data_IF_326223744227
#
_entry.id   IF_326223744227
#
_cell.length_a   1.000
_cell.length_b   1.000
_cell.length_c   1.000
_cell.angle_alpha   90.00
_cell.angle_beta   90.00
_cell.angle_gamma   90.00
#
_symmetry.space_group_name_H-M   'P 1'
#
loop_
_entity.id
_entity.type
_entity.pdbx_description
1 polymer ?
#
# COMPACT_ATOMS: atom_id res chain seq x y z
N UNK A 1 9.90 -13.60 1.09
CA UNK A 1 10.25 -14.25 0.08
C UNK A 1 12.19 -14.66 -0.35
N UNK A 2 12.33 -15.67 -0.87
CA UNK A 2 13.99 -15.76 -1.22
C UNK A 2 14.18 -14.56 -2.13
N UNK A 3 15.36 -14.41 -2.12
CA UNK A 3 16.37 -13.34 -2.86
C UNK A 3 16.56 -13.92 -4.57
N UNK A 4 16.65 -15.52 -4.60
CA UNK A 4 16.79 -16.06 -6.05
C UNK A 4 15.35 -16.10 -6.68
N UNK A 5 14.12 -16.84 -5.72
CA UNK A 5 12.65 -16.59 -6.19
C UNK A 5 12.52 -14.62 -6.85
N UNK A 6 12.84 -13.82 -6.14
CA UNK A 6 12.73 -12.88 -6.46
C UNK A 6 13.54 -12.06 -7.78
N UNK A 7 14.59 -12.67 -7.80
CA UNK A 7 15.47 -12.70 -9.34
C UNK A 7 14.75 -13.25 -10.38
N UNK A 8 14.58 -14.55 -10.60
CA UNK A 8 13.38 -14.91 -11.32
C UNK A 8 12.34 -14.44 -11.74
N UNK A 9 11.44 -13.89 -10.61
CA UNK A 9 10.03 -13.10 -10.67
C UNK A 9 10.57 -11.80 -11.22
N UNK A 10 11.70 -11.00 -11.45
CA UNK A 10 11.86 -9.77 -11.97
C UNK A 10 12.16 -9.81 -13.38
N UNK A 11 12.51 -10.77 -13.97
CA UNK A 11 12.53 -11.54 -15.20
C UNK A 11 11.36 -11.71 -16.09
N UNK A 12 10.76 -12.54 -15.16
CA UNK A 12 9.29 -13.00 -15.68
C UNK A 12 8.32 -11.43 -15.50
N UNK A 13 8.64 -10.93 -14.74
CA UNK A 13 7.88 -10.01 -14.67
C UNK A 13 8.09 -8.36 -15.19
N UNK A 14 8.98 -8.64 -16.23
CA UNK A 14 10.01 -7.43 -16.60
C UNK A 14 9.07 -7.08 -18.01
N UNK A 15 8.63 -5.67 -17.80
CA UNK A 15 7.65 -5.11 -18.80
C UNK A 15 7.96 -5.31 -20.19
N UNK A 16 8.94 -6.39 -20.66
CA UNK A 16 8.97 -6.33 -22.46
C UNK A 16 8.59 -8.14 -22.26
N UNK A 17 8.02 -8.81 -21.14
CA UNK A 17 8.12 -10.22 -21.22
C UNK A 17 6.42 -10.81 -20.82
N UNK A 18 5.45 -10.17 -21.90
CA UNK A 18 4.23 -10.02 -21.60
C UNK A 18 3.07 -9.88 -22.98
N UNK A 19 2.09 -10.79 -23.28
CA UNK A 19 1.46 -11.09 -24.62
C UNK A 19 -0.01 -9.99 -23.76
N UNK A 20 -0.06 -9.02 -24.44
CA UNK A 20 -1.97 -8.39 -24.10
C UNK A 20 -3.00 -9.20 -24.45
N UNK A 21 -3.31 -9.88 -23.55
CA UNK A 21 -4.72 -9.93 -23.60
C UNK A 21 -5.78 -9.13 -24.14
N UNK A 22 -6.23 -8.99 -24.89
CA UNK A 22 -7.06 -8.34 -25.41
C UNK A 22 -8.51 -8.33 -24.86
N UNK A 23 -8.85 -9.68 -24.84
CA UNK A 23 -10.51 -9.86 -24.43
C UNK A 23 -10.72 -10.35 -23.10
N UNK A 24 -10.08 -10.04 -22.01
CA UNK A 24 -9.47 -10.00 -20.94
C UNK A 24 -8.89 -8.58 -20.56
N UNK A 25 -8.13 -7.67 -21.45
CA UNK A 25 -7.53 -6.37 -20.60
C UNK A 25 -6.44 -6.17 -20.30
N UNK A 26 -5.63 -7.74 -19.92
CA UNK A 26 -4.59 -8.61 -19.05
C UNK A 26 -3.53 -8.70 -19.58
N UNK A 27 -2.21 -8.44 -18.93
CA UNK A 27 -0.85 -8.84 -19.35
C UNK A 27 -0.35 -10.38 -19.10
N UNK A 28 -0.56 -11.30 -19.80
CA UNK A 28 0.14 -12.64 -19.90
C UNK A 28 1.66 -12.41 -19.65
N UNK A 29 2.14 -13.19 -18.77
CA UNK A 29 3.82 -13.27 -18.72
C UNK A 29 4.18 -14.31 -19.18
N UNK A 30 5.20 -14.95 -19.48
CA UNK A 30 5.92 -15.73 -20.00
C UNK A 30 7.25 -16.64 -19.67
N UNK A 31 6.25 -17.72 -19.18
CA UNK A 31 7.85 -18.62 -18.38
C UNK A 31 8.81 -18.93 -19.26
N UNK A 32 8.57 -19.31 -20.27
CA UNK A 32 9.51 -20.14 -21.70
C UNK A 32 10.91 -19.16 -21.34
N UNK A 33 10.85 -17.49 -21.07
CA UNK A 33 11.82 -16.88 -20.90
C UNK A 33 12.46 -16.98 -19.74
N UNK A 34 12.62 -17.59 -18.80
CA UNK A 34 13.01 -18.29 -17.39
C UNK A 34 13.94 -19.18 -18.01
N UNK A 35 15.12 -19.65 -17.29
CA UNK A 35 15.90 -20.59 -17.29
C UNK A 35 15.42 -22.13 -16.22
N UNK A 36 15.22 -23.36 -16.92
CA UNK A 36 15.30 -24.74 -16.32
C UNK A 36 15.05 -24.43 -14.53
N UNK A 37 16.28 -23.96 -13.94
CA UNK A 37 16.36 -23.51 -12.71
C UNK A 37 15.61 -22.28 -12.53
N UNK A 38 15.20 -21.74 -12.69
CA UNK A 38 14.51 -20.12 -12.27
C UNK A 38 13.01 -21.15 -12.69
N UNK A 39 12.29 -21.76 -13.67
CA UNK A 39 11.02 -22.36 -13.57
C UNK A 39 10.85 -23.62 -12.22
N UNK A 40 11.62 -24.32 -11.84
CA UNK A 40 12.09 -25.43 -10.98
C UNK A 40 11.95 -24.47 -9.81
N UNK A 41 12.19 -23.12 -9.71
CA UNK A 41 11.94 -22.07 -8.67
C UNK A 41 10.21 -21.93 -8.07
N UNK A 42 9.95 -21.72 -9.38
CA UNK A 42 8.42 -21.20 -9.15
C UNK A 42 7.76 -22.24 -8.71
N UNK A 43 7.88 -23.64 -9.09
CA UNK A 43 7.38 -24.82 -8.85
C UNK A 43 7.57 -25.02 -7.52
N UNK A 44 8.60 -25.30 -7.30
CA UNK A 44 8.59 -25.29 -5.53
C UNK A 44 8.37 -24.49 -4.69
N UNK A 45 7.81 -23.25 -4.85
CA UNK A 45 7.55 -22.18 -4.22
C UNK A 45 6.00 -22.18 -4.38
N UNK A 46 5.45 -23.00 -5.41
CA UNK A 46 4.15 -22.79 -5.90
C UNK A 46 3.21 -21.54 -6.30
N UNK A 47 4.51 -20.75 -7.22
CA UNK A 47 4.39 -19.62 -7.30
C UNK A 47 3.69 -19.96 -9.31
N UNK A 48 2.38 -19.56 -9.48
CA UNK A 48 1.62 -19.75 -10.63
C UNK A 48 2.37 -17.97 -11.14
N UNK A 49 2.42 -17.63 -12.42
CA UNK A 49 2.99 -16.85 -13.46
C UNK A 49 1.59 -15.72 -13.94
N UNK A 50 0.75 -16.24 -13.77
CA UNK A 50 -0.44 -15.77 -14.34
C UNK A 50 -1.77 -16.18 -13.42
N UNK A 51 -1.92 -15.71 -12.41
CA UNK A 51 -2.72 -16.61 -11.47
C UNK A 51 -3.66 -15.05 -11.89
N UNK A 52 -5.33 -15.31 -12.33
CA UNK A 52 -6.10 -14.35 -13.56
C UNK A 52 -7.51 -14.68 -12.48
N UNK A 53 -7.91 -13.08 -11.90
CA UNK A 53 -9.20 -13.40 -11.17
C UNK A 53 -9.67 -11.93 -11.53
N UNK A 54 -11.30 -11.79 -11.96
CA UNK A 54 -11.90 -11.22 -12.40
C UNK A 54 -12.76 -10.46 -10.88
N UNK A 55 -13.07 -8.96 -10.69
CA UNK A 55 -13.01 -8.09 -10.15
C UNK A 55 -14.33 -7.25 -10.26
N UNK A 56 -15.46 -7.30 -9.52
CA UNK A 56 -16.67 -5.96 -9.48
C UNK A 56 -16.44 -5.15 -8.23
N UNK A 57 -17.08 -3.49 -8.17
CA UNK A 57 -17.04 -3.33 -7.27
C UNK A 57 -17.40 -4.01 -6.09
N UNK A 58 -18.61 -5.21 -6.62
CA UNK A 58 -19.47 -5.73 -5.64
C UNK A 58 -18.84 -6.41 -4.95
N UNK A 59 -17.99 -7.90 -5.49
CA UNK A 59 -16.92 -8.69 -5.45
C UNK A 59 -15.98 -8.38 -4.49
N UNK A 60 -15.11 -7.83 -4.69
CA UNK A 60 -14.10 -7.22 -4.03
C UNK A 60 -14.61 -6.67 -2.47
N UNK A 61 -15.42 -5.70 -2.46
CA UNK A 61 -15.63 -5.89 -1.38
C UNK A 61 -16.57 -6.49 -0.30
N UNK A 62 -17.08 -7.52 -1.20
CA UNK A 62 -17.61 -8.71 -0.63
C UNK A 62 -16.22 -10.13 0.20
N UNK A 63 -15.03 -9.75 -0.32
CA UNK A 63 -13.96 -10.58 -0.16
C UNK A 63 -13.01 -9.31 1.03
N UNK A 64 -13.42 -8.27 0.97
CA UNK A 64 -12.66 -7.36 2.20
C UNK A 64 -13.49 -7.37 3.14
N UNK A 65 -14.70 -7.51 3.60
CA UNK A 65 -15.30 -7.81 4.34
C UNK A 65 -15.53 -9.35 4.73
N UNK A 66 -15.12 -10.17 4.14
CA UNK A 66 -14.58 -11.38 4.46
C UNK A 66 -13.28 -11.97 5.53
N UNK A 67 -12.47 -10.98 5.25
CA UNK A 67 -11.58 -10.87 5.80
C UNK A 67 -11.66 -9.75 7.23
N UNK A 68 -12.48 -9.45 7.59
CA UNK A 68 -12.49 -8.83 8.33
C UNK A 68 -12.86 -9.54 10.14
N UNK A 69 -13.01 -10.62 9.78
CA UNK A 69 -13.13 -11.74 10.84
C UNK A 69 -11.72 -12.70 10.74
N UNK A 70 -10.84 -12.24 9.88
CA UNK A 70 -9.73 -13.19 9.90
C UNK A 70 -8.94 -12.85 11.68
N UNK A 71 -8.24 -13.41 12.09
CA UNK A 71 -8.06 -13.64 13.55
C UNK A 71 -6.24 -13.19 13.44
N UNK A 72 -5.60 -13.17 12.47
CA UNK A 72 -4.20 -13.20 12.28
C UNK A 72 -4.41 -11.33 11.81
N UNK A 73 -5.61 -11.05 11.57
CA UNK A 73 -5.32 -9.28 11.34
C UNK A 73 -6.17 -8.69 12.40
N UNK A 74 -5.09 -7.36 13.12
CA UNK A 74 -4.91 -6.92 13.50
C UNK A 74 -4.26 -5.66 13.22
N UNK A 75 -4.57 -4.10 14.01
CA UNK A 75 -3.82 -3.05 14.19
C UNK A 75 -2.44 -3.36 14.49
N UNK A 76 -2.39 -4.39 15.91
CA UNK A 76 -1.01 -4.32 16.20
C UNK A 76 0.03 -5.46 15.09
N UNK A 77 -0.89 -6.68 14.22
CA UNK A 77 0.27 -7.58 13.71
C UNK A 77 0.19 -6.56 12.32
N UNK A 78 -0.77 -5.98 11.89
CA UNK A 78 -0.52 -5.08 10.42
C UNK A 78 0.72 -3.81 10.75
N UNK A 79 0.61 -2.96 11.92
CA UNK A 79 1.57 -2.32 12.14
C UNK A 79 2.82 -3.12 12.70
N UNK A 80 3.07 -4.16 12.74
CA UNK A 80 4.69 -5.52 12.90
C UNK A 80 4.87 -5.74 11.42
N UNK A 81 4.23 -5.91 10.35
CA UNK A 81 4.31 -5.77 9.22
C UNK A 81 4.79 -4.37 8.79
N UNK A 82 3.92 -3.68 8.95
CA UNK A 82 4.18 -2.04 7.94
C UNK A 82 5.49 -1.85 8.55
N UNK A 83 6.41 -1.73 10.40
CA UNK A 83 7.63 -1.48 10.63
C UNK A 83 8.44 -2.46 9.95
N UNK A 84 8.43 -3.67 9.70
CA UNK A 84 9.26 -4.51 9.01
C UNK A 84 9.38 -4.18 7.63
N UNK A 85 8.34 -3.72 6.87
CA UNK A 85 8.46 -3.02 5.32
C UNK A 85 9.30 -1.89 5.63
N UNK A 86 8.87 -0.60 6.40
CA UNK A 86 9.62 0.55 6.23
C UNK A 86 11.32 0.71 6.90
N UNK A 87 11.53 -0.50 7.84
CA UNK A 87 13.04 -1.24 8.30
C UNK A 87 13.70 -1.80 6.90
N UNK A 88 13.27 -2.67 6.35
CA UNK A 88 13.14 -3.44 5.18
C UNK A 88 13.65 -4.67 5.19
N UNK A 89 13.13 -5.16 6.42
CA UNK A 89 13.14 -6.92 6.57
C UNK A 89 11.88 -7.74 6.10
N UNK A 90 10.96 -6.83 5.56
CA UNK A 90 9.90 -7.01 5.10
C UNK A 90 9.48 -6.44 4.41
N UNK A 91 9.92 -5.85 3.09
CA UNK A 91 9.18 -4.61 2.07
C UNK A 91 8.01 -4.90 1.89
N UNK A 92 6.93 -5.90 1.26
CA UNK A 92 5.85 -5.89 1.47
C UNK A 92 4.87 -5.49 2.09
N UNK A 93 4.74 -5.47 3.47
CA UNK A 93 4.27 -4.51 4.53
C UNK A 93 4.06 -3.23 4.70
N UNK A 94 4.86 -2.67 3.77
CA UNK A 94 4.61 -1.26 3.10
C UNK A 94 3.41 -1.43 3.31
N UNK A 95 2.57 -1.93 2.93
CA UNK A 95 1.04 -2.06 2.35
C UNK A 95 0.40 -2.07 3.15
N UNK A 96 0.64 -2.81 4.28
CA UNK A 96 -0.26 -3.61 5.09
C UNK A 96 -1.26 -2.75 6.00
N UNK A 97 -0.95 -1.33 6.41
CA UNK A 97 -1.65 -0.26 7.28
C UNK A 97 -2.71 0.23 6.51
N UNK A 98 -2.51 0.91 5.19
CA UNK A 98 -3.63 0.86 4.23
C UNK A 98 -4.64 0.40 3.72
N UNK A 99 -3.81 -1.16 3.69
CA UNK A 99 -4.70 -2.30 3.26
C UNK A 99 -5.81 -2.76 4.60
N UNK A 100 -5.12 -3.02 5.81
CA UNK A 100 -6.16 -3.24 6.70
C UNK A 100 -6.93 -1.92 7.31
N UNK A 101 -6.97 -0.72 6.96
CA UNK A 101 -7.68 0.58 7.08
C UNK A 101 -9.11 0.63 6.48
N UNK A 102 -8.62 0.49 5.29
CA UNK A 102 -9.51 0.06 4.40
C UNK A 102 -10.55 -1.23 4.77
N UNK A 103 -9.79 -2.30 4.80
CA UNK A 103 -10.85 -3.85 5.14
C UNK A 103 -11.42 -3.61 6.14
N UNK A 104 -10.71 -2.92 7.50
CA UNK A 104 -11.73 -2.38 8.36
C UNK A 104 -13.15 -2.20 8.32
N UNK A 105 -13.11 -0.89 7.43
CA UNK A 105 -13.88 -0.28 7.19
C UNK A 105 -14.88 -0.57 5.79
N UNK A 106 -14.66 -1.68 5.45
CA UNK A 106 -15.34 -2.05 4.51
C UNK A 106 -16.86 -2.41 4.44
N UNK A 107 -17.40 -2.06 4.14
CA UNK A 107 -19.45 -2.52 3.83
C UNK A 107 -19.56 -2.50 2.46
N UNK A 108 -20.64 -3.03 2.78
CA UNK A 108 -21.84 -2.96 1.62
C UNK A 108 -22.02 -1.83 1.37
N UNK A 109 -21.48 -1.22 -0.31
CA UNK A 109 -22.69 -0.49 -0.89
C UNK A 109 -22.56 -0.02 -2.17
N UNK A 110 -23.74 0.39 -2.78
CA UNK A 110 -23.98 0.41 -3.92
C UNK A 110 -22.50 1.48 -4.83
N UNK A 111 -22.36 0.95 -6.12
CA UNK A 111 -20.89 1.83 -7.08
C UNK A 111 -22.16 3.38 -7.26
N UNK A 112 -21.14 4.13 -6.73
CA UNK A 112 -21.68 5.98 -7.07
C UNK A 112 -20.99 6.53 -7.57
N UNK A 113 -20.84 7.22 -8.58
CA UNK A 113 -19.61 7.80 -9.46
C UNK A 113 -19.02 9.33 -7.94
N UNK A 114 -17.94 9.46 -8.12
CA UNK A 114 -17.51 10.52 -7.69
C UNK A 114 -17.94 11.73 -8.83
N UNK A 115 -17.71 13.14 -8.30
CA UNK A 115 -18.28 14.20 -9.12
C UNK A 115 -17.56 14.70 -9.83
N UNK A 116 -16.28 14.51 -9.75
CA UNK A 116 -15.37 14.97 -11.05
C UNK A 116 -13.80 13.44 -11.17
N UNK A 117 -14.48 12.40 -10.65
CA UNK A 117 -13.54 11.92 -10.72
C UNK A 117 -13.88 10.11 -11.27
N UNK A 118 -13.62 9.75 -12.23
CA UNK A 118 -14.16 8.11 -13.09
C UNK A 118 -14.08 6.90 -11.86
N UNK A 119 -14.22 7.33 -10.35
CA UNK A 119 -14.30 6.10 -9.11
C UNK A 119 -15.46 6.02 -8.10
N UNK A 120 -15.89 5.44 -7.82
CA UNK A 120 -16.75 5.05 -6.70
C UNK A 120 -16.26 6.57 -5.75
N UNK A 121 -17.03 7.14 -5.06
CA UNK A 121 -17.14 8.20 -4.31
C UNK A 121 -16.91 7.95 -2.69
N UNK A 122 -17.14 6.61 -2.63
CA UNK A 122 -17.04 5.95 -1.14
C UNK A 122 -15.50 5.92 -0.89
N UNK A 123 -15.39 4.47 -2.06
CA UNK A 123 -14.63 3.93 -1.73
C UNK A 123 -13.42 3.88 -2.51
N UNK A 124 -13.12 4.75 -3.46
CA UNK A 124 -12.01 4.92 -4.52
C UNK A 124 -12.03 3.84 -5.74
N UNK A 125 -12.87 2.64 -5.60
CA UNK A 125 -12.55 1.95 -6.85
C UNK A 125 -13.15 2.35 -8.47
N UNK A 126 -12.10 2.39 -8.95
CA UNK A 126 -11.79 2.62 -10.36
C UNK A 126 -12.98 1.82 -11.62
N UNK A 127 -13.71 2.32 -12.40
CA UNK A 127 -14.07 1.01 -13.43
C UNK A 127 -13.05 0.37 -14.12
N UNK A 128 -11.82 1.13 -13.96
CA UNK A 128 -10.88 0.31 -14.87
C UNK A 128 -10.20 -0.59 -13.98
N UNK A 129 -10.38 -0.89 -12.23
CA UNK A 129 -10.16 -1.63 -11.40
C UNK A 129 -11.00 -2.93 -11.85
N UNK A 130 -11.91 -2.61 -12.48
CA UNK A 130 -12.97 -3.68 -12.24
C UNK A 130 -12.41 -4.38 -13.69
N UNK A 131 -12.50 -6.12 -13.68
CA UNK A 131 -12.46 -6.93 -14.92
C UNK A 131 -11.07 -7.78 -14.22
N UNK A 132 -10.68 -8.30 -15.10
CA UNK A 132 -9.81 -9.56 -14.86
C UNK A 132 -8.04 -8.69 -14.52
N UNK A 133 -7.65 -9.15 -13.86
CA UNK A 133 -5.89 -8.80 -13.35
C UNK A 133 -5.28 -10.11 -12.80
N UNK A 134 -4.23 -10.12 -12.90
CA UNK A 134 -2.87 -10.63 -12.96
C UNK A 134 -2.60 -10.47 -10.84
N UNK A 135 -3.28 -11.32 -10.37
CA UNK A 135 -2.85 -11.50 -8.86
C UNK A 135 -1.33 -12.05 -8.63
N UNK A 136 -0.80 -12.66 -9.15
CA UNK A 136 0.65 -13.06 -9.53
C UNK A 136 1.49 -11.89 -9.74
N UNK A 137 1.39 -11.25 -10.25
CA UNK A 137 1.88 -10.13 -10.74
C UNK A 137 1.83 -8.71 -9.76
N UNK A 138 0.34 -8.50 -9.16
CA UNK A 138 0.07 -7.52 -7.69
C UNK A 138 0.63 -7.85 -6.55
N UNK A 139 1.55 -9.74 -6.37
CA UNK A 139 1.92 -10.04 -5.08
C UNK A 139 3.34 -9.83 -5.56
N UNK A 140 4.14 -10.16 -6.60
CA UNK A 140 5.16 -9.34 -6.49
C UNK A 140 5.96 -8.30 -6.78
N UNK A 141 4.85 -7.26 -7.12
CA UNK A 141 5.45 -5.84 -6.69
C UNK A 141 4.87 -5.38 -5.33
N UNK A 142 4.27 -5.87 -4.50
CA UNK A 142 4.22 -5.80 -3.24
C UNK A 142 5.63 -6.49 -2.26
N UNK A 143 6.26 -7.66 -2.93
CA UNK A 143 6.91 -7.93 -2.62
C UNK A 143 8.20 -7.11 -2.90
N UNK A 144 8.16 -6.43 -3.77
CA UNK A 144 9.35 -5.16 -4.00
C UNK A 144 8.99 -4.11 -3.70
N UNK A 145 8.09 -4.07 -2.53
CA UNK A 145 7.82 -3.11 -1.74
C UNK A 145 6.71 -1.60 -2.24
N UNK A 146 5.93 -2.07 -2.93
CA UNK A 146 5.00 -1.11 -3.36
C UNK A 146 3.99 -0.88 -2.66
N UNK A 147 3.11 0.64 -2.48
CA UNK A 147 1.65 0.50 -1.95
C UNK A 147 0.78 0.19 -2.98
N UNK A 148 -0.03 -0.86 -2.42
CA UNK A 148 -1.48 -0.73 -3.44
C UNK A 148 -2.29 -0.95 -2.30
N UNK A 149 -2.58 -0.19 -1.44
CA UNK A 149 -3.28 -0.77 -0.67
C UNK A 149 -4.87 0.31 -0.82
N UNK A 150 -4.26 1.82 -1.97
CA UNK A 150 -5.20 2.56 -2.14
C UNK A 150 -6.45 2.45 -3.13
N UNK A 151 -5.48 1.04 -3.49
CA UNK A 151 -7.23 0.40 -3.98
C UNK A 151 -7.59 -1.02 -3.93
N UNK A 152 -8.55 -1.09 -3.56
CA UNK A 152 -9.49 -1.83 -2.99
C UNK A 152 -9.36 -3.44 -3.57
N UNK A 153 -8.50 -3.82 -4.70
CA UNK A 153 -7.99 -4.66 -5.53
C UNK A 153 -7.08 -4.96 -4.50
N UNK A 154 -5.79 -4.01 -4.61
CA UNK A 154 -4.28 -4.18 -4.49
C UNK A 154 -4.55 -4.32 -3.29
N UNK A 155 -5.71 -4.09 -2.17
CA UNK A 155 -6.17 -4.19 -0.42
C UNK A 155 -6.37 -5.49 -0.67
N UNK A 156 -6.80 -5.95 -0.72
CA UNK A 156 -7.16 -7.57 -1.00
C UNK A 156 -6.42 -8.76 -0.98
N UNK A 157 -5.55 -8.61 -2.29
CA UNK A 157 -4.34 -9.59 -2.82
C UNK A 157 -3.29 -8.94 -1.86
N UNK A 158 -3.07 -7.79 -1.32
CA UNK A 158 -1.91 -7.89 -0.08
C UNK A 158 -2.40 -8.07 1.42
N UNK A 159 -3.69 -8.38 1.68
CA UNK A 159 -4.16 -8.94 3.02
C UNK A 159 -4.60 -10.48 2.72
N UNK A 160 -4.91 -10.90 1.99
CA UNK A 160 -5.71 -12.49 1.85
C UNK A 160 -4.00 -13.53 1.18
N UNK A 161 -3.01 -12.68 1.25
CA UNK A 161 -1.60 -13.32 0.90
C UNK A 161 -1.11 -12.84 2.65
N UNK A 162 -0.96 -12.00 3.29
CA UNK A 162 -0.98 -11.45 4.29
C UNK A 162 -1.18 -12.51 5.54
N UNK A 163 -2.70 -12.78 5.03
CA UNK A 163 -3.68 -13.74 6.19
C UNK A 163 -2.65 -15.25 6.34
N UNK A 164 -2.06 -15.50 5.21
CA UNK A 164 -1.47 -16.90 4.51
C UNK A 164 -0.44 -16.93 5.33
N UNK A 165 0.65 -15.79 5.48
CA UNK A 165 1.79 -15.51 6.18
C UNK A 165 2.05 -15.26 7.74
N UNK A 166 0.61 -14.56 8.29
CA UNK A 166 0.38 -14.43 9.53
C UNK A 166 0.12 -16.00 9.77
N UNK A 167 -0.71 -17.41 9.24
CA UNK A 167 -1.04 -18.42 9.95
C UNK A 167 0.17 -19.49 10.01
N UNK A 168 1.29 -19.23 9.16
CA UNK A 168 2.36 -19.79 9.15
C UNK A 168 3.16 -19.19 10.05
N UNK A 169 3.47 -18.18 10.09
CA UNK A 169 4.69 -17.06 10.57
C UNK A 169 4.20 -16.20 11.13
N UNK A 170 3.80 -15.45 12.13
CA UNK A 170 3.76 -14.00 12.43
C UNK A 170 4.89 -13.07 12.13
N UNK A 171 4.54 -11.91 11.40
CA UNK A 171 5.58 -11.24 10.99
C UNK A 171 5.78 -9.79 12.54
N UNK A 172 7.16 -10.19 12.65
CA UNK A 172 7.77 -9.61 14.11
C UNK A 172 8.86 -8.62 13.13
N UNK A 173 8.57 -7.30 13.76
CA UNK A 173 9.68 -6.18 12.94
C UNK A 173 11.11 -6.48 14.19
N UNK A 174 12.19 -6.16 13.40
CA UNK A 174 13.48 -6.50 14.17
C UNK A 174 13.70 -5.06 15.08
N UNK A 175 14.91 -5.23 15.53
CA UNK A 175 14.91 -3.74 16.51
C UNK A 175 15.83 -3.16 15.81
N UNK A 176 16.29 -2.78 14.73
CA UNK A 176 16.70 -2.58 13.52
C UNK A 176 15.62 -1.59 12.50
N UNK A 177 14.88 -2.59 12.34
CA UNK A 177 13.21 -1.62 11.90
C UNK A 177 12.20 -1.25 12.47
N UNK A 178 12.64 -1.25 13.98
CA UNK A 178 11.99 -0.36 14.78
C UNK A 178 12.74 1.04 14.95
N UNK A 179 14.27 1.28 15.12
CA UNK A 179 14.74 1.98 15.38
C UNK A 179 14.79 2.78 13.96
N UNK A 180 14.76 2.22 12.82
CA UNK A 180 14.70 3.22 11.09
C UNK A 180 12.74 3.61 11.56
N UNK A 181 12.26 2.77 12.52
CA UNK A 181 10.95 3.82 11.99
C UNK A 181 11.01 5.14 13.23
N UNK A 182 11.74 4.86 14.53
CA UNK A 182 11.68 5.92 15.78
C UNK A 182 12.15 7.43 14.89
N UNK A 183 13.68 7.15 14.27
CA UNK A 183 14.13 7.89 13.13
C UNK A 183 13.72 9.10 12.00
N UNK A 184 12.73 8.08 11.57
CA UNK A 184 11.30 8.52 10.39
C UNK A 184 10.53 9.39 11.31
N UNK A 185 9.88 9.06 12.46
CA UNK A 185 9.23 9.70 13.40
C UNK A 185 10.15 11.05 13.92
N UNK A 186 10.86 10.55 14.28
CA UNK A 186 12.00 12.13 15.00
C UNK A 186 11.93 13.15 13.73
N UNK A 187 12.35 12.36 12.69
CA UNK A 187 12.52 13.29 11.22
C UNK A 187 11.42 14.33 10.87
N UNK A 188 10.30 13.58 10.99
CA UNK A 188 8.76 14.63 11.01
C UNK A 188 8.39 15.43 12.05
N UNK A 189 8.99 15.09 13.01
CA UNK A 189 8.75 16.15 14.72
C UNK A 189 9.45 16.93 14.69
N UNK A 190 10.57 16.87 13.67
CA UNK A 190 11.90 18.15 13.86
C UNK A 190 12.19 18.59 12.56
N UNK A 191 10.74 18.36 11.76
CA UNK A 191 10.27 19.48 10.98
C UNK A 191 10.31 20.88 10.70
N UNK A 192 10.61 21.65 9.69
CA UNK A 192 10.64 23.08 9.50
C UNK A 192 9.00 23.15 9.34
N UNK A 193 8.39 23.99 10.09
CA UNK A 193 6.83 24.31 10.53
C UNK A 193 6.19 24.82 8.78
N UNK A 194 7.60 25.19 8.04
CA UNK A 194 7.29 25.73 6.38
C UNK A 194 7.51 24.13 5.53
N UNK A 195 8.17 23.37 5.90
CA UNK A 195 8.38 22.08 5.43
C UNK A 195 6.97 21.62 4.09
N UNK A 196 7.14 21.31 3.00
CA UNK A 196 6.05 20.93 2.06
C UNK A 196 6.14 19.72 2.21
N UNK A 197 5.52 19.13 2.04
CA UNK A 197 5.52 16.77 1.44
C UNK A 197 7.14 16.71 0.83
N UNK A 198 6.92 17.88 -0.45
CA UNK A 198 7.64 17.85 -1.27
C UNK A 198 9.36 17.64 -1.53
N UNK A 199 9.36 18.58 -0.02
CA UNK A 199 10.74 18.81 0.36
C UNK A 199 11.22 17.77 1.80
N UNK A 200 10.24 17.71 2.43
CA UNK A 200 10.12 15.97 2.97
C UNK A 200 10.86 15.10 2.15
N UNK A 201 9.79 14.59 1.50
CA UNK A 201 10.22 13.47 0.09
C UNK A 201 12.09 13.82 -0.21
N UNK A 202 12.60 15.05 -0.56
CA UNK A 202 14.19 15.46 -0.47
C UNK A 202 14.85 15.15 0.12
N UNK A 203 14.84 15.30 1.57
CA UNK A 203 15.11 15.40 2.57
C UNK A 203 15.74 13.99 3.19
N UNK A 204 14.20 12.99 3.06
CA UNK A 204 13.91 11.48 3.63
C UNK A 204 15.07 10.78 2.47
N UNK A 205 15.10 11.45 1.30
CA UNK A 205 15.84 10.57 -0.11
C UNK A 205 17.79 11.04 0.33
N UNK A 206 17.71 12.13 0.62
CA UNK A 206 19.06 13.06 0.83
C UNK A 206 19.79 11.90 2.05
N UNK A 207 18.90 11.58 2.94
CA UNK A 207 19.33 10.86 4.38
C UNK A 207 19.55 9.37 3.87
N UNK A 208 18.69 8.46 3.07
CA UNK A 208 18.92 7.22 2.68
C UNK A 208 18.63 6.43 3.79
N UNK A 209 17.45 7.00 4.68
CA UNK A 209 16.88 6.31 6.24
C UNK A 209 16.60 5.24 6.00
N UNK A 210 15.51 5.05 4.61
CA UNK A 210 14.85 4.40 4.33
C UNK A 210 15.12 3.72 3.08
N UNK A 211 15.54 2.34 2.95
CA UNK A 211 15.43 1.91 1.38
C UNK A 211 14.52 2.23 0.19
N UNK A 212 15.14 2.12 -0.74
CA UNK A 212 13.83 1.84 -1.54
C UNK A 212 13.93 3.34 -2.52
N UNK A 213 12.92 3.26 -3.41
CA UNK A 213 12.82 4.41 -4.57
C UNK A 213 11.83 5.15 -3.73
N UNK A 214 11.95 6.37 -4.60
CA UNK A 214 11.18 7.71 -3.88
C UNK A 214 9.44 7.14 -4.09
N UNK A 215 8.95 6.20 -4.79
CA UNK A 215 7.62 5.52 -4.97
C UNK A 215 7.61 5.30 -3.81
N UNK A 216 8.17 3.78 -3.21
CA UNK A 216 8.23 3.22 -1.49
C UNK A 216 8.15 4.07 -0.42
N UNK A 217 8.96 5.20 -0.71
CA UNK A 217 9.19 6.30 0.60
C UNK A 217 7.69 7.00 0.63
N UNK A 218 7.43 7.57 -0.39
CA UNK A 218 6.00 8.08 -0.50
C UNK A 218 5.17 7.04 -0.39
N UNK A 219 4.66 5.54 -0.56
CA UNK A 219 4.11 4.81 0.12
C UNK A 219 3.76 4.65 1.42
N UNK A 220 4.99 5.19 2.13
CA UNK A 220 4.91 5.12 3.82
C UNK A 220 4.26 6.14 4.17
N UNK A 221 4.74 7.23 3.43
CA UNK A 221 3.91 8.80 4.11
C UNK A 221 2.44 8.82 3.88
N UNK A 222 2.37 8.03 2.69
CA UNK A 222 0.59 8.19 2.14
C UNK A 222 0.05 6.98 3.20
N UNK A 223 0.47 5.79 3.14
CA UNK A 223 -0.23 4.88 4.69
C UNK A 223 -0.24 5.49 5.77
N UNK A 224 0.44 6.38 6.54
CA UNK A 224 0.57 6.99 7.44
C UNK A 224 -0.29 8.10 7.95
N UNK A 225 -0.61 8.51 6.60
CA UNK A 225 -1.57 10.37 6.57
C UNK A 225 -2.42 9.27 6.49
N UNK A 226 -2.94 8.25 5.50
CA UNK A 226 -4.26 7.24 5.41
C UNK A 226 -5.01 7.25 6.59
N UNK A 227 -4.15 7.03 7.24
CA UNK A 227 -4.69 6.49 9.50
C UNK A 227 -4.78 7.53 10.02
N UNK A 228 -4.34 8.59 9.71
CA UNK A 228 -4.23 9.83 10.28
C UNK A 228 -3.11 10.21 11.44
N UNK A 229 -1.82 9.26 11.23
CA UNK A 229 -0.71 9.55 12.19
C UNK A 229 -0.04 10.86 11.50
N UNK A 230 -0.62 11.32 10.19
CA UNK A 230 0.67 12.10 9.64
C UNK A 230 -0.59 13.13 9.81
N UNK A 231 -0.92 14.51 10.36
CA UNK A 231 -2.57 15.08 10.28
C UNK A 231 -2.31 15.69 8.15
N UNK A 232 -3.68 16.16 8.47
CA UNK A 232 -3.73 16.59 6.56
C UNK A 232 -4.65 18.14 7.29
N UNK A 233 -4.27 19.27 6.66
CA UNK A 233 -5.22 20.60 7.07
C UNK A 233 -6.43 20.61 6.62
N UNK A 234 -6.91 19.50 5.63
CA UNK A 234 -8.02 19.92 4.73
C UNK A 234 -8.70 18.61 5.41
N UNK A 235 -8.43 17.75 4.60
CA UNK A 235 -9.15 16.05 5.42
C UNK A 235 -9.05 15.49 6.92
N UNK A 236 -9.93 15.35 7.69
CA UNK A 236 -9.72 14.38 8.97
C UNK A 236 -9.57 12.75 8.36
N UNK A 237 -8.38 12.09 9.05
CA UNK A 237 -8.13 10.84 8.68
C UNK A 237 -8.12 10.39 10.10
N UNK A 238 -8.43 8.99 10.13
CA UNK A 238 -8.47 8.68 11.76
C UNK A 238 -8.30 7.07 11.44
N UNK A 239 -7.83 6.12 12.16
CA UNK A 239 -7.91 4.88 12.39
C UNK A 239 -9.25 4.48 12.97
N UNK A 240 -10.54 4.68 12.89
CA UNK A 240 -11.59 4.16 13.67
C UNK A 240 -12.49 4.72 12.58
N UNK A 241 -12.17 5.89 11.50
CA UNK A 241 -13.40 6.15 10.52
C UNK A 241 -12.65 6.00 9.12
N UNK A 242 -13.35 5.26 8.37
CA UNK A 242 -13.73 5.97 6.68
C UNK A 242 -13.79 7.15 6.45
N UNK A 243 -13.17 8.10 5.46
CA UNK A 243 -12.89 9.40 5.06
C UNK A 243 -13.35 8.74 3.79
N UNK A 244 -14.66 9.10 3.19
CA UNK A 244 -15.25 8.93 1.49
C UNK A 244 -14.44 9.23 1.24
N UNK A 245 -13.61 8.53 -0.12
CA UNK A 245 -12.80 8.97 -0.97
C UNK A 245 -12.95 10.31 -2.14
N UNK A 246 -14.37 11.10 -2.31
CA UNK A 246 -14.26 11.80 -3.29
C UNK A 246 -13.97 13.22 -1.95
N UNK A 247 -14.62 13.18 -0.89
CA UNK A 247 -13.67 13.81 0.21
C UNK A 247 -12.40 14.57 0.19
N UNK A 248 -11.49 13.12 0.25
CA UNK A 248 -9.78 12.86 -0.34
C UNK A 248 -9.47 13.71 -1.31
N UNK A 249 -10.20 13.27 -2.63
CA UNK A 249 -10.30 13.43 -3.62
C UNK A 249 -10.45 15.11 -4.08
N UNK A 250 -11.64 15.60 -3.27
CA UNK A 250 -11.82 17.27 -3.30
C UNK A 250 -10.81 18.00 -2.36
N UNK A 251 -10.15 17.38 -1.37
CA UNK A 251 -9.35 18.17 -0.71
C UNK A 251 -8.39 18.36 -1.75
N UNK A 252 -7.49 18.03 -2.40
CA UNK A 252 -6.48 18.00 -3.43
C UNK A 252 -7.30 19.41 -4.30
N UNK A 253 -8.15 19.91 -4.71
CA UNK A 253 -8.69 20.96 -5.19
C UNK A 253 -7.83 22.46 -4.07
N UNK A 254 -8.36 22.01 -2.93
CA UNK A 254 -8.26 23.28 -1.72
C UNK A 254 -7.10 23.19 -1.90
N UNK A 255 -6.03 22.82 -1.90
CA UNK A 255 -4.15 22.56 -1.77
C UNK A 255 -3.84 23.91 -3.58
N UNK A 256 -2.86 24.43 -2.36
CA UNK A 256 -2.09 25.82 -3.78
C UNK A 256 -1.13 24.64 -4.27
N UNK A 257 -0.74 23.82 -3.56
CA UNK A 257 0.62 22.67 -3.57
C UNK A 257 0.04 21.64 -5.30
N UNK A 258 -1.05 21.36 -4.91
CA UNK A 258 -1.26 20.42 -6.19
C UNK A 258 -1.83 20.91 -7.47
N UNK A 259 -2.43 22.07 -7.90
CA UNK A 259 -2.57 22.86 -9.05
C UNK A 259 -1.77 22.25 -10.38
N UNK A 260 -1.97 21.06 -10.75
CA UNK A 260 -1.69 20.66 -12.52
C UNK A 260 -0.54 20.46 -12.63
N UNK A 261 0.74 20.35 -11.75
CA UNK A 261 1.76 20.03 -11.74
C UNK A 261 3.20 19.19 -10.69
N UNK A 262 1.99 19.19 -9.37
CA UNK A 262 2.34 18.32 -8.56
C UNK A 262 2.14 16.85 -8.27
N UNK A 263 3.41 15.93 -8.70
CA UNK A 263 3.05 14.36 -8.32
C UNK A 263 2.94 13.86 -6.87
N UNK A 264 1.98 14.98 -5.93
CA UNK A 264 1.73 14.52 -4.62
C UNK A 264 0.30 14.11 -4.56
N UNK A 265 0.23 13.06 -4.11
CA UNK A 265 -1.17 13.02 -3.82
C UNK A 265 -2.21 13.16 -2.71
N UNK A 266 -3.14 13.55 -2.56
CA UNK A 266 -3.88 13.39 -1.10
C UNK A 266 -3.79 11.74 -0.45
N UNK A 267 -4.15 11.51 0.96
CA UNK A 267 -4.30 12.66 1.74
C UNK A 267 -2.66 12.99 2.08
N UNK A 268 -1.34 12.67 1.66
CA UNK A 268 0.09 12.81 2.18
C UNK A 268 0.43 14.48 1.54
N UNK A 269 -0.49 14.63 0.73
CA UNK A 269 -0.38 16.29 -0.03
C UNK A 269 -0.77 17.36 0.77
N UNK A 270 -1.34 16.92 1.92
CA UNK A 270 -2.06 17.88 3.00
C UNK A 270 -1.41 18.15 3.99
N UNK A 271 -0.46 17.55 4.26
CA UNK A 271 0.50 17.80 5.57
C UNK A 271 1.73 18.74 4.84
N UNK A 272 1.97 19.51 6.69
CA UNK A 272 3.01 20.31 6.56
C UNK A 272 3.61 20.22 8.07
N UNK A 273 5.06 20.94 7.98
CA UNK A 273 5.88 20.63 8.69
C UNK A 273 5.17 20.79 10.46
N UNK A 274 4.47 21.72 10.51
CA UNK A 274 3.71 22.36 11.27
C UNK A 274 2.85 21.25 12.25
N UNK A 275 2.41 20.18 11.29
CA UNK A 275 1.32 19.40 11.76
C UNK A 275 1.95 18.11 12.67
N UNK A 276 3.31 18.33 12.33
CA UNK A 276 4.07 16.96 12.95
C UNK A 276 3.53 15.70 12.60
N UNK A 277 3.81 14.93 13.56
CA UNK A 277 3.05 13.48 13.83
C UNK A 277 1.69 14.01 15.00
N UNK A 278 0.77 13.38 14.74
CA UNK A 278 -0.39 12.90 15.79
C UNK A 278 0.27 12.06 17.11
N UNK A 279 0.66 12.29 17.96
CA UNK A 279 1.02 11.30 18.80
C UNK A 279 -0.40 10.26 19.74
N UNK A 280 -1.41 10.69 19.70
CA UNK A 280 -2.37 9.76 20.12
C UNK A 280 -2.62 8.77 18.79
N UNK A 281 -2.67 8.91 17.62
CA UNK A 281 -2.65 8.10 16.49
C UNK A 281 -1.67 6.99 16.39
N UNK A 282 -0.60 7.70 16.55
CA UNK A 282 0.88 6.91 16.59
C UNK A 282 0.85 6.11 17.92
N UNK A 283 0.33 6.51 19.07
CA UNK A 283 0.03 5.07 20.28
C UNK A 283 -1.11 4.62 20.00
N UNK A 284 -1.99 4.63 19.30
CA UNK A 284 -2.92 3.92 18.96
C UNK A 284 -2.88 2.44 18.55
N UNK A 285 -1.66 2.58 17.31
CA UNK A 285 -1.71 2.17 16.05
C UNK A 285 -0.51 1.00 16.45
N UNK A 286 0.83 2.20 17.19
CA UNK A 286 2.00 1.22 17.02
C UNK A 286 2.36 1.35 18.73
N UNK A 287 2.43 1.75 19.57
CA UNK A 287 1.82 2.27 20.81
C UNK A 287 2.70 0.19 21.36
N UNK A 288 1.83 -0.56 21.01
CA UNK A 288 2.55 -1.74 21.59
C UNK A 288 4.11 -2.01 20.98
N UNK A 289 4.68 -1.44 20.00
CA UNK A 289 5.70 -1.84 19.51
C UNK A 289 7.02 -0.40 20.08
N UNK A 290 6.41 0.58 20.06
CA UNK A 290 7.60 1.72 20.02
C UNK A 290 7.77 2.00 22.11
#
# INVERSE_FOLDING_TARGET
MDAKLLKALKKLYNYSNYTYDADRKVSIYQTDTLLPAEQELLEQHQWEANELDSFTHESIHEQLIKLQSHPGLSWESVAAAFLAGVGGSFPRGISSLESYHRMIHAYAHPYEQAERFVCCKVCGFHTYSGGWKNLSYLRYVLYLGNTYGSDPVGAWTDLNELTVIQDQQPVHPSAEDIEVFRRLLQLLEEADPEETPGQLEKRLTSLKLIKGTKGIRRGILQSLSTVGVLPNVIVELSPEHWTNQETILNGELQLHNTRGRSDMQMPWAGWHGELRVNSDKLQQIFGYWL
#
